data_IF_234460699106
#
_entry.id   IF_234460699106
#
_cell.length_a   1.000
_cell.length_b   1.000
_cell.length_c   1.000
_cell.angle_alpha   90.00
_cell.angle_beta   90.00
_cell.angle_gamma   90.00
#
_symmetry.space_group_name_H-M   'P 1'
#
loop_
_entity.id
_entity.type
_entity.pdbx_description
1 polymer ?
#
# COMPACT_ATOMS: atom_id res chain seq x y z
N UNK A 1 -0.22 -12.87 -0.23
CA UNK A 1 -1.84 -13.21 -0.16
C UNK A 1 -2.87 -13.86 1.43
N UNK A 2 -2.20 -15.23 1.51
CA UNK A 2 -2.41 -16.13 2.54
C UNK A 2 -2.00 -15.63 3.71
N UNK A 3 -0.80 -14.85 4.29
CA UNK A 3 -0.10 -14.78 5.23
C UNK A 3 -0.81 -13.57 5.95
N UNK A 4 -1.61 -12.45 5.36
CA UNK A 4 -1.98 -11.62 6.27
C UNK A 4 -3.69 -12.34 6.57
N UNK A 5 -4.05 -13.10 5.25
CA UNK A 5 -5.67 -13.66 5.43
C UNK A 5 -5.52 -14.58 6.99
N UNK A 6 -4.29 -15.00 7.10
CA UNK A 6 -4.07 -15.76 8.33
C UNK A 6 -4.61 -14.98 9.65
N UNK A 7 -3.03 -13.58 9.50
CA UNK A 7 -3.24 -12.88 10.34
C UNK A 7 -4.33 -12.02 10.97
N UNK A 8 -5.36 -11.93 10.11
CA UNK A 8 -6.90 -11.22 9.99
C UNK A 8 -7.04 -11.63 10.71
N UNK A 9 -7.62 -13.31 10.75
CA UNK A 9 -8.13 -14.48 10.99
C UNK A 9 -8.25 -14.78 12.56
N UNK A 10 -6.45 -14.67 12.48
CA UNK A 10 -5.98 -15.08 13.76
C UNK A 10 -6.59 -13.76 14.98
N UNK A 11 -6.70 -12.59 14.53
CA UNK A 11 -7.05 -11.33 15.55
C UNK A 11 -8.46 -10.85 15.51
N UNK A 12 -8.71 -10.73 14.46
CA UNK A 12 -10.48 -9.84 14.13
C UNK A 12 -11.53 -10.60 15.20
N UNK A 13 -11.32 -11.43 15.45
CA UNK A 13 -12.65 -12.54 16.84
C UNK A 13 -12.23 -10.92 18.29
N UNK A 14 -11.13 -11.34 18.49
CA UNK A 14 -10.61 -10.41 19.53
C UNK A 14 -10.59 -9.44 19.63
N UNK A 15 -10.42 -8.38 18.52
CA UNK A 15 -11.31 -6.95 18.04
C UNK A 15 -12.32 -6.74 18.42
N UNK A 16 -13.36 -8.29 17.45
CA UNK A 16 -14.50 -7.78 17.95
C UNK A 16 -15.02 -7.99 19.42
N UNK A 17 -14.67 -8.74 19.86
CA UNK A 17 -15.04 -8.99 21.71
C UNK A 17 -14.61 -7.60 22.26
N UNK A 18 -13.81 -6.91 21.76
CA UNK A 18 -13.13 -5.78 22.77
C UNK A 18 -13.44 -4.46 21.77
N UNK A 19 -14.69 -4.08 20.78
CA UNK A 19 -15.66 -3.50 20.24
C UNK A 19 -14.17 -2.47 19.78
N UNK A 20 -13.04 -2.47 19.30
CA UNK A 20 -12.00 -1.97 18.72
C UNK A 20 -11.02 -2.53 18.10
N UNK A 21 -10.50 -2.44 16.73
CA UNK A 21 -9.52 -2.75 15.81
C UNK A 21 -9.15 -2.05 15.11
N UNK A 22 -7.91 -1.93 14.21
CA UNK A 22 -7.45 -1.44 13.20
C UNK A 22 -6.74 -2.41 12.73
N UNK A 23 -7.05 -2.44 11.55
CA UNK A 23 -6.39 -3.72 10.19
C UNK A 23 -6.02 -2.78 9.09
N UNK A 24 -4.81 -2.92 9.01
CA UNK A 24 -3.90 -1.68 8.02
C UNK A 24 -2.98 -3.04 6.95
N UNK A 25 -3.56 -3.10 5.84
CA UNK A 25 -2.45 -4.01 5.05
C UNK A 25 -1.77 -3.01 4.13
N UNK A 26 -0.23 -2.93 4.18
CA UNK A 26 0.59 -2.54 3.44
C UNK A 26 0.75 -3.43 1.53
N UNK A 27 -0.18 -2.77 1.20
CA UNK A 27 -0.24 -3.57 -0.42
C UNK A 27 0.93 -2.38 -1.26
N UNK A 28 0.28 -2.72 -2.43
CA UNK A 28 0.97 -1.61 -3.82
C UNK A 28 0.04 -0.97 -4.27
N UNK A 29 0.76 0.38 -4.96
CA UNK A 29 0.22 0.91 -6.30
C UNK A 29 -0.10 -0.28 -7.29
N UNK A 30 0.58 -0.83 -7.43
CA UNK A 30 -0.29 -1.89 -8.73
C UNK A 30 -1.16 -2.76 -8.33
N UNK A 31 -2.04 -2.95 -7.35
CA UNK A 31 -3.41 -3.49 -7.32
C UNK A 31 -4.40 -2.00 -8.55
N UNK A 32 -4.08 -1.12 -8.01
CA UNK A 32 -4.65 -0.04 -9.00
C UNK A 32 -4.21 -0.06 -11.36
N UNK A 33 -2.76 0.03 -10.69
CA UNK A 33 -1.84 -0.18 -11.73
C UNK A 33 -0.77 -1.04 -11.99
N UNK A 34 -1.50 -2.06 -12.84
CA UNK A 34 -0.68 -3.70 -12.51
C UNK A 34 0.88 -3.02 -13.41
N UNK A 35 2.12 -3.85 -12.66
CA UNK A 35 3.43 -3.79 -13.20
C UNK A 35 3.78 -5.18 -13.77
N UNK A 36 4.03 -4.93 -15.18
CA UNK A 36 4.35 -5.88 -16.36
C UNK A 36 4.99 -6.99 -15.54
N UNK A 37 6.29 -6.86 -15.26
CA UNK A 37 7.09 -7.29 -13.89
C UNK A 37 6.75 -8.32 -13.00
N UNK A 38 5.51 -7.67 -12.31
CA UNK A 38 5.25 -8.25 -11.02
C UNK A 38 3.95 -8.97 -11.04
N UNK A 39 3.34 -9.60 -11.84
CA UNK A 39 2.30 -10.86 -12.01
C UNK A 39 1.51 -11.39 -11.14
N UNK A 40 2.93 -12.29 -10.42
CA UNK A 40 2.22 -12.76 -9.15
C UNK A 40 2.26 -12.05 -7.93
N UNK A 41 2.77 -10.97 -7.70
CA UNK A 41 2.38 -9.70 -7.19
C UNK A 41 1.19 -8.96 -7.12
N UNK A 42 1.17 -8.37 -8.27
CA UNK A 42 0.05 -8.11 -8.29
C UNK A 42 -1.31 -8.70 -8.24
N UNK A 43 -1.28 -10.32 -8.48
CA UNK A 43 -2.27 -11.03 -8.32
C UNK A 43 -2.71 -11.30 -6.87
N UNK A 44 -1.73 -11.48 -6.21
CA UNK A 44 -1.54 -11.54 -4.54
C UNK A 44 -1.57 -11.01 -3.74
N UNK A 45 -2.14 -9.86 -4.37
CA UNK A 45 -2.42 -7.79 -3.69
C UNK A 45 -3.48 -7.78 -4.04
N UNK A 46 -4.20 -8.31 -5.20
CA UNK A 46 -5.34 -7.78 -5.90
C UNK A 46 -6.27 -8.71 -5.21
N UNK A 47 -5.67 -10.05 -4.88
CA UNK A 47 -6.51 -11.06 -4.45
C UNK A 47 -6.83 -10.33 -2.54
N UNK A 48 -5.94 -10.34 -1.98
CA UNK A 48 -5.94 -9.41 -0.74
C UNK A 48 -7.16 -8.13 -0.77
N UNK A 49 -6.82 -7.45 -1.63
CA UNK A 49 -8.23 -6.21 -1.31
C UNK A 49 -9.21 -6.82 -1.80
N UNK A 50 -10.13 -7.94 -2.98
CA UNK A 50 -11.04 -8.73 -2.56
C UNK A 50 -11.33 -8.65 -1.31
N UNK A 51 -10.75 -9.81 -0.83
CA UNK A 51 -10.70 -10.12 0.28
C UNK A 51 -11.19 -9.25 1.84
N UNK A 52 -10.45 -8.53 1.83
CA UNK A 52 -10.44 -7.33 2.73
C UNK A 52 -11.75 -6.68 2.64
N UNK A 53 -12.40 -6.04 0.98
CA UNK A 53 -13.37 -5.85 0.84
C UNK A 53 -14.91 -6.28 1.10
N UNK A 54 -14.31 -7.72 1.47
CA UNK A 54 -15.71 -8.70 1.86
C UNK A 54 -15.77 -8.12 3.74
N UNK A 55 -14.75 -8.85 3.86
CA UNK A 55 -14.74 -8.69 5.47
C UNK A 55 -15.14 -7.04 6.24
N UNK A 56 -14.33 -5.89 5.42
CA UNK A 56 -14.72 -4.35 5.99
C UNK A 56 -15.87 -4.42 6.59
N UNK A 57 -16.73 -5.33 5.42
CA UNK A 57 -18.61 -4.96 5.92
C UNK A 57 -19.08 -5.31 6.72
N UNK A 58 -18.42 -6.36 7.19
CA UNK A 58 -18.86 -7.16 8.49
C UNK A 58 -18.62 -6.99 9.92
N UNK A 59 -17.28 -6.14 9.79
CA UNK A 59 -16.82 -5.83 11.29
C UNK A 59 -16.71 -4.46 11.18
N UNK A 60 -17.07 -3.35 10.75
CA UNK A 60 -17.15 -2.23 11.51
C UNK A 60 -18.26 -2.06 11.86
N UNK A 61 -19.42 -2.48 11.96
CA UNK A 61 -20.45 -2.50 12.88
C UNK A 61 -19.83 -3.08 14.70
N UNK A 62 -18.36 -3.22 14.61
CA UNK A 62 -18.16 -3.23 16.24
C UNK A 62 -16.95 -2.91 16.30
N UNK A 63 -16.80 -1.60 15.56
CA UNK A 63 -15.64 -1.14 15.57
C UNK A 63 -14.63 -1.32 15.30
N UNK A 64 -14.77 -2.19 14.21
CA UNK A 64 -13.55 -2.85 13.61
C UNK A 64 -13.15 -2.18 12.13
N UNK A 65 -12.21 -1.71 11.72
CA UNK A 65 -11.75 -1.22 10.60
C UNK A 65 -10.38 -1.67 10.16
N UNK A 66 -10.81 -2.35 8.76
CA UNK A 66 -9.77 -3.14 7.68
C UNK A 66 -9.27 -2.13 6.41
N UNK A 67 -8.63 -2.06 6.18
CA UNK A 67 -7.98 -0.96 4.83
C UNK A 67 -6.64 -1.32 4.49
N UNK A 68 -6.06 -0.73 3.40
CA UNK A 68 -5.02 -1.15 2.69
C UNK A 68 -4.60 0.03 2.22
N UNK A 69 -3.09 0.51 2.41
CA UNK A 69 -2.41 1.50 2.22
C UNK A 69 -1.43 0.81 0.60
N UNK A 70 -1.72 1.56 0.01
CA UNK A 70 -1.07 1.11 -1.80
C UNK A 70 0.29 2.53 -1.61
N UNK A 71 1.47 1.87 -1.69
CA UNK A 71 2.91 2.45 -1.75
C UNK A 71 3.07 2.85 -3.46
N UNK A 72 3.53 4.32 -3.97
CA UNK A 72 4.10 4.09 -4.98
C UNK A 72 5.25 3.99 -4.52
N UNK A 73 6.62 4.94 -5.68
CA UNK A 73 7.84 5.04 -4.89
C UNK A 73 8.25 5.34 -3.62
N UNK A 74 8.57 5.55 -2.54
CA UNK A 74 9.18 5.66 -1.23
C UNK A 74 11.01 5.81 -1.61
N UNK A 75 11.31 6.82 -1.10
CA UNK A 75 13.14 6.85 -0.57
C UNK A 75 13.05 6.13 0.16
N UNK A 76 13.18 4.49 -0.44
CA UNK A 76 13.76 3.66 0.91
C UNK A 76 15.29 2.49 -0.11
N UNK A 77 16.03 1.84 1.11
CA UNK A 77 16.95 1.22 1.11
C UNK A 77 16.95 0.57 -0.22
N UNK A 78 14.95 -0.57 -0.05
CA UNK A 78 14.75 -1.38 -1.21
C UNK A 78 14.85 -0.28 -3.00
N UNK A 79 14.52 1.02 -2.93
CA UNK A 79 14.12 1.51 -4.02
C UNK A 79 15.43 1.75 -4.13
N UNK A 80 16.74 1.97 -3.74
CA UNK A 80 17.83 2.89 -3.69
C UNK A 80 18.28 1.71 -4.54
N UNK A 81 18.78 0.33 -4.08
CA UNK A 81 18.70 -1.13 -4.33
C UNK A 81 18.64 -1.28 -5.77
N UNK A 82 16.92 -1.27 -5.83
CA UNK A 82 16.46 -1.45 -7.52
C UNK A 82 16.99 -0.53 -8.15
N UNK A 83 17.28 1.18 -8.10
CA UNK A 83 17.81 1.68 -8.72
C UNK A 83 19.60 1.28 -9.42
N UNK A 84 20.08 0.69 -8.63
CA UNK A 84 21.28 0.32 -8.34
C UNK A 84 21.32 -0.79 -9.75
N UNK A 85 20.50 -1.40 -9.39
CA UNK A 85 20.39 -2.80 -11.03
C UNK A 85 20.09 -2.20 -12.11
N UNK A 86 19.07 -1.52 -11.76
CA UNK A 86 18.34 -0.82 -13.21
C UNK A 86 19.93 -0.11 -14.26
N UNK A 87 19.98 0.70 -12.86
CA UNK A 87 21.38 1.57 -14.00
C UNK A 87 22.54 0.50 -14.59
N UNK A 88 23.21 -0.60 -13.18
CA UNK A 88 23.63 -1.27 -13.95
C UNK A 88 23.62 -2.06 -15.64
N UNK A 89 21.69 -2.58 -15.73
CA UNK A 89 21.83 -2.99 -16.21
C UNK A 89 21.15 -2.61 -17.78
N UNK A 90 21.10 -1.22 -17.72
CA UNK A 90 21.01 -0.30 -18.53
C UNK A 90 22.34 0.77 -19.04
N UNK A 91 23.34 -0.43 -18.37
CA UNK A 91 24.81 1.10 -19.17
C UNK A 91 24.60 2.51 -17.91
N UNK A 92 24.12 2.67 -17.24
CA UNK A 92 23.59 4.31 -17.03
C UNK A 92 24.30 4.53 -15.59
N UNK A 93 24.44 6.01 -15.39
CA UNK A 93 24.06 6.84 -13.27
C UNK A 93 23.26 6.21 -12.88
N UNK A 94 22.79 5.58 -11.71
CA UNK A 94 21.94 5.80 -10.70
C UNK A 94 21.07 7.00 -10.46
N UNK A 95 21.96 8.39 -10.79
CA UNK A 95 21.36 9.79 -10.74
C UNK A 95 20.73 9.77 -11.72
N UNK A 96 20.95 9.60 -13.28
CA UNK A 96 20.28 9.56 -14.33
C UNK A 96 18.87 8.75 -14.34
N UNK A 97 19.28 7.78 -13.57
CA UNK A 97 17.84 6.99 -13.12
C UNK A 97 16.92 7.30 -12.70
N UNK A 98 17.23 8.07 -11.59
CA UNK A 98 16.58 8.85 -10.24
C UNK A 98 16.10 9.90 -11.02
N UNK A 99 16.68 10.75 -11.41
CA UNK A 99 16.54 12.18 -12.35
C UNK A 99 15.32 11.60 -13.48
N UNK A 100 15.22 10.73 -14.02
CA UNK A 100 14.26 9.83 -15.13
C UNK A 100 12.67 10.02 -14.34
N UNK A 101 13.14 8.70 -13.14
CA UNK A 101 12.04 8.43 -12.27
C UNK A 101 11.02 9.53 -11.91
N UNK A 102 11.90 10.65 -11.13
CA UNK A 102 11.31 12.09 -10.46
C UNK A 102 10.36 12.68 -11.43
N UNK A 103 11.19 12.98 -13.20
CA UNK A 103 10.40 13.15 -14.25
C UNK A 103 9.38 12.31 -14.17
N UNK A 104 9.14 11.48 -14.17
CA UNK A 104 8.26 10.63 -14.41
C UNK A 104 7.01 10.57 -13.57
N UNK A 105 7.06 10.73 -12.49
CA UNK A 105 5.96 11.18 -11.51
C UNK A 105 5.78 12.26 -11.53
N UNK A 106 4.09 12.96 -10.97
CA UNK A 106 3.67 14.20 -11.47
C UNK A 106 4.49 14.82 -10.33
N UNK A 107 4.95 14.43 -8.68
CA UNK A 107 5.28 14.89 -7.78
C UNK A 107 6.84 15.17 -7.96
N UNK A 108 7.50 15.03 -9.07
CA UNK A 108 8.61 15.53 -9.35
C UNK A 108 9.81 14.81 -8.32
N UNK A 109 9.58 13.97 -7.55
CA UNK A 109 10.31 13.22 -6.31
C UNK A 109 9.85 12.04 -5.91
N UNK A 110 10.25 11.53 -5.16
CA UNK A 110 10.07 9.82 -4.36
C UNK A 110 9.12 10.51 -2.90
N UNK A 111 8.21 9.68 -2.74
CA UNK A 111 7.57 10.03 -1.20
C UNK A 111 8.60 9.89 -0.05
N UNK A 112 8.53 10.74 0.98
CA UNK A 112 9.44 10.08 2.25
C UNK A 112 8.68 9.58 2.89
N UNK A 113 9.45 8.12 3.34
CA UNK A 113 8.66 7.48 3.97
C UNK A 113 7.80 7.86 5.44
N UNK A 114 8.23 8.96 6.21
CA UNK A 114 7.53 9.87 7.24
C UNK A 114 6.31 9.66 6.33
N UNK A 115 6.37 10.29 5.65
CA UNK A 115 4.37 10.72 5.18
C UNK A 115 3.78 9.38 4.81
N UNK A 116 4.32 8.36 4.19
CA UNK A 116 3.63 7.29 4.85
C UNK A 116 3.05 6.39 5.85
N UNK A 117 4.10 6.76 7.25
CA UNK A 117 3.60 6.62 8.34
C UNK A 117 2.32 7.55 8.81
N UNK A 118 2.49 8.95 8.89
CA UNK A 118 1.26 9.33 9.14
C UNK A 118 0.44 9.10 8.73
N UNK A 119 0.04 8.76 7.12
CA UNK A 119 -1.11 8.01 7.08
C UNK A 119 -1.73 6.80 7.58
N UNK A 120 -0.62 5.94 7.45
CA UNK A 120 -0.57 4.69 8.60
C UNK A 120 -1.39 5.06 9.99
N UNK A 121 -0.88 5.86 10.54
CA UNK A 121 -1.38 6.33 12.25
C UNK A 121 -2.49 6.81 11.97
N UNK A 122 -2.55 7.96 11.26
CA UNK A 122 -4.05 8.32 11.22
C UNK A 122 -5.17 7.02 10.68
N UNK A 123 -4.74 6.26 9.51
CA UNK A 123 -5.59 5.05 9.47
C UNK A 123 -5.84 4.03 10.79
N UNK A 124 -4.63 4.07 11.49
CA UNK A 124 -4.98 3.06 12.96
C UNK A 124 -5.72 3.93 14.24
N UNK A 125 -5.98 5.01 14.12
CA UNK A 125 -6.22 5.80 15.14
C UNK A 125 -8.00 5.95 15.52
N UNK A 126 -8.18 5.85 16.56
CA UNK A 126 -9.62 6.08 17.29
C UNK A 126 -10.46 6.79 15.79
N UNK A 127 -9.86 7.93 15.64
CA UNK A 127 -10.27 8.83 14.69
C UNK A 127 -11.02 8.37 13.38
N UNK A 128 -10.44 6.99 12.38
CA UNK A 128 -10.65 6.70 11.19
C UNK A 128 -11.67 5.68 12.08
N UNK A 129 -12.43 6.07 13.01
CA UNK A 129 -13.69 4.30 13.38
C UNK A 129 -14.55 4.83 11.96
N UNK A 130 -14.80 5.59 10.70
CA UNK A 130 -15.83 5.58 9.88
C UNK A 130 -15.39 5.33 8.58
N UNK A 131 -13.63 4.90 8.39
CA UNK A 131 -13.01 4.69 7.34
C UNK A 131 -12.60 3.20 7.51
N UNK A 132 -13.43 2.24 6.24
CA UNK A 132 -13.11 1.12 6.14
C UNK A 132 -13.18 0.60 4.83
N UNK A 133 -12.82 -0.83 4.33
CA UNK A 133 -12.71 -1.91 3.20
C UNK A 133 -11.85 -0.62 2.43
N UNK A 134 -11.24 0.50 2.54
CA UNK A 134 -10.41 1.65 1.82
C UNK A 134 -9.11 1.13 1.16
N UNK A 135 -8.92 1.24 -0.25
CA UNK A 135 -7.46 1.64 -0.68
C UNK A 135 -6.66 2.63 -0.73
N UNK A 136 -6.30 3.16 0.04
CA UNK A 136 -5.64 4.47 -0.05
C UNK A 136 -4.28 4.39 -0.71
N UNK A 137 -3.98 5.21 -1.69
CA UNK A 137 -3.14 5.29 -3.06
C UNK A 137 -2.07 6.57 -2.52
N UNK A 138 -0.77 6.01 -2.09
CA UNK A 138 0.11 6.81 -1.72
C UNK A 138 1.44 7.53 -2.83
N UNK A 139 1.22 7.97 -4.12
CA UNK A 139 2.27 7.22 -5.37
C UNK A 139 2.87 8.77 -5.61
N UNK A 140 2.22 9.65 -5.31
CA UNK A 140 2.56 11.54 -5.64
C UNK A 140 2.20 11.30 -7.17
N UNK A 141 0.98 10.87 -7.33
CA UNK A 141 -0.41 11.42 -8.47
C UNK A 141 0.27 10.43 -9.68
N UNK A 142 1.15 9.67 -9.68
CA UNK A 142 1.86 8.37 -10.83
C UNK A 142 0.47 8.00 -11.25
N UNK A 143 -0.79 7.46 -10.82
CA UNK A 143 -1.56 6.98 -11.22
C UNK A 143 -2.69 7.45 -11.71
N UNK A 144 -2.88 7.59 -13.15
CA UNK A 144 -3.55 8.52 -13.96
C UNK A 144 -5.13 8.28 -13.96
N UNK A 145 -5.59 7.33 -13.30
CA UNK A 145 -6.96 7.13 -13.08
C UNK A 145 -8.17 7.71 -12.07
N UNK A 146 -9.32 7.59 -11.82
CA UNK A 146 -9.97 7.96 -11.00
C UNK A 146 -10.14 7.23 -10.17
N UNK A 147 -10.24 6.01 -10.27
CA UNK A 147 -11.02 5.42 -9.34
C UNK A 147 -9.80 4.38 -8.64
#
# INVERSE_FOLDING_TARGET
MITPILLIKATVDGMIARRFGRIVNITSSAVKHPIDILGLSNGARTGLTGFVAGLARKTVGHNVTINNLLPGPFDTDRLRSTIAIQAKTSGRTPEEVVRDRHKANPAGRFGDPAEFGELCAFVCSAQAGYITGQNFLIDGGAYPGTL
#
